data_IF_761454971634
#
_entry.id   IF_761454971634
#
_cell.length_a   1.000
_cell.length_b   1.000
_cell.length_c   1.000
_cell.angle_alpha   90.00
_cell.angle_beta   90.00
_cell.angle_gamma   90.00
#
_symmetry.space_group_name_H-M   'P 1'
#
loop_
_entity.id
_entity.type
_entity.pdbx_description
1 polymer ?
#
# COMPACT_ATOMS: atom_id res chain seq x y z
N UNK A 1 20.84 42.01 -16.50
CA UNK A 1 19.62 41.09 -16.57
C UNK A 1 20.50 39.69 -16.50
N UNK A 2 20.44 38.80 -15.44
CA UNK A 2 21.22 37.99 -15.50
C UNK A 2 20.43 36.77 -15.09
N UNK A 3 20.41 35.88 -16.10
CA UNK A 3 19.72 34.79 -15.98
C UNK A 3 20.66 33.34 -15.35
N UNK A 4 20.43 33.26 -13.96
CA UNK A 4 21.18 32.24 -13.34
C UNK A 4 20.61 31.19 -13.17
N UNK A 5 20.46 30.25 -14.64
CA UNK A 5 19.36 28.77 -14.11
C UNK A 5 20.45 27.44 -13.47
N UNK A 6 20.27 27.64 -12.62
CA UNK A 6 21.13 26.69 -11.76
C UNK A 6 20.53 25.11 -11.69
N UNK A 7 20.69 24.74 -12.87
CA UNK A 7 20.27 23.38 -12.75
C UNK A 7 21.11 22.50 -12.35
N UNK A 8 20.49 22.06 -11.07
CA UNK A 8 21.52 21.42 -9.74
C UNK A 8 21.19 19.71 -10.86
N UNK A 9 22.77 19.64 -11.01
CA UNK A 9 23.08 18.22 -11.87
C UNK A 9 22.67 17.10 -10.69
N UNK A 10 22.54 15.92 -11.17
CA UNK A 10 22.16 14.79 -10.37
C UNK A 10 20.76 14.23 -10.54
N UNK A 11 20.07 14.40 -11.60
CA UNK A 11 18.55 13.88 -11.50
C UNK A 11 18.86 12.43 -12.83
N UNK A 12 17.88 11.29 -12.44
CA UNK A 12 17.89 10.28 -12.82
C UNK A 12 16.84 10.34 -13.68
N UNK A 13 16.11 10.35 -14.86
CA UNK A 13 14.95 10.31 -15.12
C UNK A 13 13.44 9.77 -14.62
N UNK A 14 13.64 9.73 -13.61
CA UNK A 14 12.66 8.58 -12.53
C UNK A 14 11.76 9.50 -12.62
N UNK A 15 10.82 9.99 -13.56
CA UNK A 15 9.43 10.53 -13.22
C UNK A 15 8.71 10.31 -12.12
N UNK A 16 8.58 11.80 -11.51
CA UNK A 16 8.05 11.52 -9.39
C UNK A 16 6.29 11.40 -10.06
N UNK A 17 5.55 10.43 -9.82
CA UNK A 17 4.08 10.56 -9.97
C UNK A 17 3.69 12.12 -9.55
N UNK A 18 4.20 12.73 -8.83
CA UNK A 18 3.96 13.82 -8.36
C UNK A 18 4.11 15.14 -9.60
N UNK A 19 4.67 15.07 -10.42
CA UNK A 19 5.36 15.83 -11.07
C UNK A 19 4.06 15.65 -12.31
N UNK A 20 3.48 15.09 -12.26
CA UNK A 20 2.04 15.01 -13.13
C UNK A 20 0.84 15.77 -12.31
N UNK A 21 0.77 16.15 -11.10
CA UNK A 21 -0.08 16.95 -10.82
C UNK A 21 -0.83 18.05 -10.98
N UNK A 22 -0.02 18.95 -12.01
CA UNK A 22 -0.70 20.32 -12.74
C UNK A 22 -1.42 19.74 -13.53
N UNK A 23 -1.10 18.81 -14.53
CA UNK A 23 -1.62 18.35 -15.65
C UNK A 23 -3.25 17.18 -15.21
N UNK A 24 -2.89 16.89 -14.06
CA UNK A 24 -4.03 16.14 -13.22
C UNK A 24 -5.22 17.12 -13.21
N UNK A 25 -5.12 18.31 -12.42
CA UNK A 25 -5.83 19.22 -11.92
C UNK A 25 -6.35 20.03 -13.07
N UNK A 26 -5.69 20.27 -14.48
CA UNK A 26 -6.21 21.03 -15.73
C UNK A 26 -7.18 19.88 -16.18
N UNK A 27 -6.95 18.54 -16.27
CA UNK A 27 -7.95 17.95 -16.72
C UNK A 27 -9.16 17.43 -15.99
N UNK A 28 -9.23 18.35 -15.04
CA UNK A 28 -10.03 17.60 -13.78
C UNK A 28 -10.15 16.57 -12.89
N UNK A 29 -8.52 15.75 -13.24
CA UNK A 29 -8.66 14.64 -12.69
C UNK A 29 -8.46 14.72 -11.23
N UNK A 30 -7.83 13.96 -10.05
CA UNK A 30 -7.93 13.99 -8.56
C UNK A 30 -6.55 13.83 -8.45
N UNK A 31 -5.80 14.44 -7.67
CA UNK A 31 -4.71 14.08 -6.73
C UNK A 31 -4.89 14.02 -5.65
N UNK A 32 -4.22 12.68 -5.48
CA UNK A 32 -4.14 12.04 -4.01
C UNK A 32 -3.29 11.87 -3.18
N UNK A 33 -2.60 12.79 -2.33
CA UNK A 33 -1.49 13.33 -1.96
C UNK A 33 -1.01 12.30 -0.09
N UNK A 34 -0.02 11.77 -0.44
CA UNK A 34 0.56 10.68 0.68
C UNK A 34 1.35 10.95 1.24
N UNK A 35 1.04 11.78 2.59
CA UNK A 35 2.00 12.14 3.55
C UNK A 35 1.54 12.47 4.52
N UNK A 36 2.64 12.09 5.46
CA UNK A 36 2.52 12.38 7.25
C UNK A 36 1.39 13.93 7.59
N UNK A 37 1.34 14.83 6.85
CA UNK A 37 1.03 15.97 7.02
C UNK A 37 -0.40 16.25 6.71
N UNK A 38 -1.14 14.75 5.80
CA UNK A 38 -1.72 14.86 4.69
C UNK A 38 -3.53 14.25 5.78
N UNK A 39 -4.50 14.03 5.27
CA UNK A 39 -5.58 13.71 5.78
C UNK A 39 -6.08 12.37 4.83
N UNK A 40 -4.94 12.53 3.88
CA UNK A 40 -5.74 11.45 3.13
C UNK A 40 -4.70 10.16 3.36
N UNK A 41 -5.25 8.89 3.25
CA UNK A 41 -5.27 7.81 3.73
C UNK A 41 -5.18 6.73 2.49
N UNK A 42 -4.62 5.29 1.84
CA UNK A 42 -5.10 4.68 1.22
C UNK A 42 -4.39 3.34 2.01
N UNK A 43 -5.71 2.03 2.30
CA UNK A 43 -5.45 1.49 2.73
C UNK A 43 -4.38 0.13 2.28
N UNK A 44 -3.31 -0.24 2.24
CA UNK A 44 -2.53 -1.39 1.93
C UNK A 44 -3.77 -3.01 1.89
N UNK A 45 -4.14 -2.44 2.97
CA UNK A 45 -5.13 -4.13 3.66
C UNK A 45 -6.71 -4.18 2.79
N UNK A 46 -6.37 -3.26 1.48
CA UNK A 46 -8.03 -2.48 0.58
C UNK A 46 -7.94 -4.20 -0.28
N UNK A 47 -9.61 -4.68 -0.45
CA UNK A 47 -8.92 -5.88 -1.26
C UNK A 47 -10.44 -5.13 -2.10
N UNK A 48 -10.61 -4.97 -4.14
CA UNK A 48 -11.48 -5.38 -4.25
C UNK A 48 -11.95 -6.89 -4.91
N UNK A 49 -13.11 -7.01 -4.94
CA UNK A 49 -13.63 -8.40 -5.75
C UNK A 49 -13.40 -8.32 -6.65
N UNK A 50 -13.29 -7.01 -7.61
CA UNK A 50 -12.45 -7.22 -8.87
C UNK A 50 -11.20 -7.26 -9.52
N UNK A 51 -10.12 -7.40 -8.65
CA UNK A 51 -9.08 -7.80 -8.27
C UNK A 51 -8.11 -8.47 -9.96
N UNK A 52 -9.64 -9.77 -9.69
CA UNK A 52 -8.80 -10.34 -10.89
C UNK A 52 -10.50 -11.41 -11.71
N UNK A 53 -10.61 -11.63 -12.66
CA UNK A 53 -11.58 -12.73 -13.25
C UNK A 53 -11.06 -13.76 -13.31
N UNK A 54 -9.61 -13.93 -13.35
CA UNK A 54 -9.25 -15.80 -13.63
C UNK A 54 -8.82 -16.30 -12.02
N UNK A 55 -8.73 -15.32 -11.22
CA UNK A 55 -7.52 -15.64 -10.42
C UNK A 55 -8.48 -15.42 -8.64
N UNK A 56 -8.04 -15.91 -7.60
CA UNK A 56 -8.38 -15.57 -6.35
C UNK A 56 -7.93 -14.50 -5.81
N UNK A 57 -9.13 -12.89 -6.01
CA UNK A 57 -8.83 -11.86 -5.33
C UNK A 57 -7.86 -11.82 -4.29
N UNK A 58 -8.08 -13.20 -3.53
CA UNK A 58 -7.48 -13.16 -1.88
C UNK A 58 -5.87 -13.69 -2.04
N UNK A 59 -5.52 -14.54 -2.68
CA UNK A 59 -4.32 -15.24 -3.07
C UNK A 59 -3.70 -13.93 -3.69
N UNK A 60 -3.68 -13.10 -5.11
CA UNK A 60 -3.18 -12.01 -4.87
C UNK A 60 -2.82 -11.14 -3.92
N UNK A 61 -3.61 -10.82 -3.06
CA UNK A 61 -3.80 -9.46 -2.17
C UNK A 61 -2.89 -10.49 -1.26
N UNK A 62 -2.68 -11.35 -0.68
CA UNK A 62 -1.73 -12.11 -0.19
C UNK A 62 -0.80 -11.95 -0.71
N UNK A 63 -0.13 -12.26 -1.80
CA UNK A 63 1.44 -12.21 -2.33
C UNK A 63 1.93 -10.46 -2.39
N UNK A 64 0.65 -9.63 -2.57
CA UNK A 64 0.81 -8.49 -2.33
C UNK A 64 1.44 -8.18 -0.72
N UNK A 65 0.83 -8.67 -0.03
CA UNK A 65 1.29 -8.61 1.57
C UNK A 65 2.38 -8.90 1.99
N UNK A 66 2.22 -10.34 1.05
CA UNK A 66 4.30 -10.68 1.82
C UNK A 66 5.30 -9.95 0.92
N UNK A 67 5.12 -9.81 -0.40
CA UNK A 67 6.07 -8.70 -0.74
C UNK A 67 6.16 -7.04 0.78
N UNK A 68 4.86 -6.75 1.05
CA UNK A 68 5.15 -5.66 2.00
C UNK A 68 5.93 -5.81 2.79
N UNK A 69 5.67 -6.87 3.71
CA UNK A 69 5.84 -7.35 4.58
C UNK A 69 7.34 -7.84 4.62
N UNK A 70 8.23 -8.31 3.64
CA UNK A 70 9.26 -8.62 2.83
C UNK A 70 10.25 -6.58 2.66
N UNK A 71 9.59 -5.68 2.29
CA UNK A 71 9.89 -4.82 2.04
C UNK A 71 10.15 -3.89 3.58
N UNK A 72 8.93 -4.35 4.70
CA UNK A 72 9.20 -3.78 6.12
C UNK A 72 10.40 -4.38 6.77
N UNK A 73 10.24 -5.82 6.78
CA UNK A 73 11.47 -6.49 7.42
C UNK A 73 12.77 -6.29 7.18
N UNK A 74 12.79 -5.75 5.71
CA UNK A 74 14.07 -5.92 5.04
C UNK A 74 15.34 -6.90 5.42
N UNK A 75 16.21 -6.56 4.70
CA UNK A 75 17.98 -7.21 5.52
C UNK A 75 17.67 -8.02 4.20
N UNK A 76 19.18 -8.68 3.82
CA UNK A 76 20.15 -9.08 2.45
C UNK A 76 19.12 -10.66 2.25
N UNK A 77 18.88 -10.80 2.98
CA UNK A 77 17.71 -12.54 2.61
C UNK A 77 16.42 -12.53 3.05
N UNK A 78 15.58 -11.07 3.07
CA UNK A 78 14.23 -11.25 2.99
C UNK A 78 13.47 -12.01 4.21
N UNK A 79 12.39 -12.61 3.58
CA UNK A 79 11.54 -13.30 4.21
C UNK A 79 11.89 -14.76 4.53
N UNK A 80 11.91 -14.88 5.57
CA UNK A 80 12.62 -16.60 5.66
C UNK A 80 11.31 -17.63 5.51
N UNK A 81 10.90 -18.66 4.98
CA UNK A 81 9.91 -19.59 4.75
C UNK A 81 8.88 -19.85 5.51
N UNK A 82 9.21 -19.86 7.04
CA UNK A 82 8.28 -19.89 7.99
C UNK A 82 7.43 -18.57 8.31
N UNK A 83 8.27 -17.53 8.30
CA UNK A 83 7.80 -16.12 8.27
C UNK A 83 6.61 -15.62 6.71
N UNK A 84 7.11 -16.63 5.69
CA UNK A 84 6.37 -16.42 4.66
C UNK A 84 4.85 -17.27 5.04
N UNK A 85 4.68 -18.89 5.14
CA UNK A 85 3.95 -19.47 5.87
C UNK A 85 2.81 -18.76 7.36
N UNK A 86 3.41 -18.15 8.09
CA UNK A 86 2.63 -17.74 9.21
C UNK A 86 1.87 -16.26 8.20
N UNK A 87 3.04 -15.26 7.93
CA UNK A 87 1.64 -14.46 7.50
C UNK A 87 0.84 -15.02 6.58
N UNK A 88 1.30 -15.43 5.41
CA UNK A 88 -0.25 -15.80 3.97
C UNK A 88 -1.42 -16.83 5.07
N UNK A 89 -0.99 -17.32 6.16
CA UNK A 89 -2.37 -18.09 7.40
C UNK A 89 -2.90 -17.12 8.06
N UNK A 90 -2.48 -16.07 8.57
CA UNK A 90 -2.60 -14.26 9.12
C UNK A 90 -4.06 -13.92 8.06
N UNK A 91 -3.01 -13.52 6.51
CA UNK A 91 -3.97 -12.64 5.91
C UNK A 91 -5.01 -13.75 5.69
N UNK A 92 -5.01 -14.73 5.34
CA UNK A 92 -6.45 -15.45 5.16
C UNK A 92 -7.62 -15.75 6.39
N UNK A 93 -6.92 -16.02 7.68
CA UNK A 93 -7.51 -16.02 8.52
C UNK A 93 -8.59 -14.70 8.75
N UNK A 94 -7.51 -13.08 8.80
CA UNK A 94 -8.19 -12.12 8.86
C UNK A 94 -9.18 -11.60 7.53
N UNK A 95 -8.97 -12.17 6.01
CA UNK A 95 -9.89 -12.07 5.02
C UNK A 95 -11.26 -12.86 5.12
N UNK A 96 -10.82 -13.75 6.01
CA UNK A 96 -11.96 -15.03 6.25
C UNK A 96 -13.26 -14.13 7.03
N UNK A 97 -12.49 -13.35 7.99
CA UNK A 97 -13.59 -13.10 8.77
C UNK A 97 -14.39 -11.73 8.10
N UNK A 98 -13.46 -11.15 7.01
CA UNK A 98 -13.77 -9.96 6.67
C UNK A 98 -15.08 -10.18 5.54
N UNK A 99 -14.86 -11.29 4.72
CA UNK A 99 -16.25 -12.37 4.03
C UNK A 99 -17.16 -12.81 4.33
N UNK A 100 -17.22 -13.16 6.00
CA UNK A 100 -18.63 -13.21 6.24
C UNK A 100 -19.34 -12.13 6.96
N UNK A 101 -18.92 -10.99 7.20
CA UNK A 101 -19.50 -9.52 6.91
C UNK A 101 -18.92 -8.83 5.67
N UNK A 102 -18.84 -8.38 4.58
CA UNK A 102 -18.21 -7.35 4.31
C UNK A 102 -18.53 -6.51 4.11
N UNK A 103 -18.17 -5.32 5.18
CA UNK A 103 -19.29 -4.04 4.77
C UNK A 103 -17.13 -2.98 4.89
N UNK A 104 -17.43 -1.64 4.38
CA UNK A 104 -16.81 -0.98 4.60
C UNK A 104 -16.20 -0.55 6.01
N UNK A 105 -16.38 -1.13 7.23
CA UNK A 105 -16.02 -0.31 8.31
C UNK A 105 -15.54 -1.98 8.86
N UNK A 106 -15.34 -2.84 8.20
CA UNK A 106 -15.20 -4.35 8.68
C UNK A 106 -13.46 -4.48 7.94
N UNK A 107 -13.80 -3.43 7.13
CA UNK A 107 -12.25 -3.58 5.68
C UNK A 107 -11.38 -3.72 6.68
N UNK A 108 -10.11 -4.37 6.94
CA UNK A 108 -8.83 -4.82 7.83
C UNK A 108 -8.10 -4.22 7.77
N UNK A 109 -7.17 -3.51 8.22
CA UNK A 109 -5.97 -2.88 7.67
C UNK A 109 -4.76 -3.20 8.61
N UNK A 110 -3.45 -2.84 8.57
CA UNK A 110 -2.26 -3.34 8.95
C UNK A 110 -2.39 -3.55 10.43
N UNK A 111 -2.68 -3.10 11.43
CA UNK A 111 -2.92 -3.54 12.16
C UNK A 111 -4.17 -5.03 12.75
N UNK A 112 -4.59 -5.02 11.75
CA UNK A 112 -5.60 -6.92 12.01
C UNK A 112 -4.81 -7.44 11.77
N UNK A 113 -3.50 -7.03 10.55
CA UNK A 113 -1.82 -8.35 10.39
C UNK A 113 -1.36 -8.78 11.40
N UNK A 114 -1.03 -6.93 12.21
CA UNK A 114 0.14 -7.17 13.72
C UNK A 114 -0.65 -7.87 14.92
N UNK A 115 -1.87 -7.73 14.78
CA UNK A 115 -2.62 -8.46 16.12
C UNK A 115 -2.98 -9.73 15.52
N UNK A 116 -2.63 -10.39 14.25
CA UNK A 116 -2.81 -11.64 14.10
C UNK A 116 -1.80 -12.59 14.21
N UNK A 117 -0.47 -11.78 13.46
CA UNK A 117 0.74 -12.04 13.83
C UNK A 117 1.18 -12.38 15.46
N UNK A 118 0.63 -11.53 16.03
CA UNK A 118 0.98 -11.77 17.66
C UNK A 118 0.21 -12.85 18.33
N UNK A 119 -0.88 -13.32 18.23
CA UNK A 119 -1.67 -14.02 18.05
C UNK A 119 -0.81 -15.74 17.64
N UNK A 120 0.11 -15.70 16.88
CA UNK A 120 0.70 -17.50 16.56
C UNK A 120 1.42 -17.64 17.84
N UNK A 121 1.78 -18.57 17.75
CA UNK A 121 2.65 -19.49 18.85
C UNK A 121 4.36 -19.53 18.53
N UNK A 122 4.58 -19.80 16.80
CA UNK A 122 5.75 -19.08 16.55
C UNK A 122 6.45 -17.84 16.55
N UNK A 123 7.71 -18.03 17.15
CA UNK A 123 8.84 -16.80 16.99
C UNK A 123 8.85 -16.35 16.27
N UNK A 124 8.86 -16.83 14.88
CA UNK A 124 8.97 -16.12 13.50
C UNK A 124 7.73 -15.06 13.53
N UNK A 125 6.43 -15.35 13.55
CA UNK A 125 5.31 -14.12 13.59
C UNK A 125 6.06 -13.63 14.29
N UNK A 126 6.24 -13.45 15.34
CA UNK A 126 6.69 -12.38 16.29
C UNK A 126 7.59 -10.99 16.21
N UNK A 127 8.46 -12.14 14.95
CA UNK A 127 9.46 -11.30 14.74
C UNK A 127 9.18 -10.93 13.51
N UNK A 128 7.98 -10.98 12.88
CA UNK A 128 7.44 -9.96 11.53
C UNK A 128 6.66 -9.03 12.45
N UNK A 129 5.77 -9.35 13.42
CA UNK A 129 4.83 -8.23 14.35
C UNK A 129 5.33 -7.31 14.72
N UNK A 130 7.13 -7.52 15.08
CA UNK A 130 7.97 -6.65 15.88
C UNK A 130 8.68 -5.85 14.99
N UNK A 131 9.05 -5.81 13.52
CA UNK A 131 9.04 -5.32 12.16
C UNK A 131 7.99 -4.22 11.60
N UNK A 132 6.74 -4.89 11.78
CA UNK A 132 5.17 -3.89 11.76
C UNK A 132 4.74 -3.08 12.62
N UNK A 133 5.59 -3.25 14.23
CA UNK A 133 4.77 -2.22 14.95
C UNK A 133 5.10 -0.61 14.43
N UNK A 134 6.64 -0.27 13.81
CA UNK A 134 6.29 0.88 13.65
C UNK A 134 5.86 1.68 12.55
N UNK A 135 5.16 0.98 11.51
CA UNK A 135 4.41 0.91 10.93
C UNK A 135 2.57 1.04 11.40
N UNK A 136 2.16 0.65 12.25
CA UNK A 136 0.73 0.60 12.90
C UNK A 136 0.81 1.33 14.31
N UNK A 137 1.26 1.45 15.55
CA UNK A 137 1.50 1.60 16.18
C UNK A 137 2.40 3.02 16.26
N UNK A 138 3.72 2.95 15.34
CA UNK A 138 4.92 4.21 15.94
C UNK A 138 4.27 5.30 14.37
N UNK A 139 6.09 5.34 14.20
CA UNK A 139 5.67 6.99 13.83
C UNK A 139 5.35 7.12 12.10
N UNK A 140 5.39 5.38 11.91
CA UNK A 140 5.12 5.13 10.37
C UNK A 140 3.98 4.76 10.03
N UNK A 141 3.10 5.26 10.92
CA UNK A 141 1.62 4.54 10.81
C UNK A 141 0.53 5.22 9.53
N UNK A 142 1.18 5.91 9.20
CA UNK A 142 0.47 6.31 7.85
C UNK A 142 -0.29 5.53 6.91
N UNK A 143 0.24 4.36 6.61
CA UNK A 143 -0.84 3.18 5.59
C UNK A 143 -1.61 2.13 7.08
N UNK A 144 -1.53 2.57 8.05
CA UNK A 144 -2.60 1.92 9.16
C UNK A 144 -4.05 2.33 9.13
N UNK A 145 -4.55 2.95 8.23
CA UNK A 145 -5.69 3.70 8.20
C UNK A 145 -6.51 3.32 7.27
N UNK A 146 -8.02 3.41 7.38
CA UNK A 146 -8.83 2.90 6.18
C UNK A 146 -9.08 3.92 4.95
N UNK A 147 -9.06 3.32 3.83
CA UNK A 147 -9.20 4.12 2.49
C UNK A 147 -10.20 5.38 2.82
N UNK A 148 -10.00 6.46 2.90
CA UNK A 148 -10.90 7.93 2.97
C UNK A 148 -10.73 8.74 1.93
N UNK A 149 -10.00 8.46 0.40
CA UNK A 149 -10.27 8.85 -0.49
C UNK A 149 -10.42 8.41 -2.02
N UNK A 150 -11.41 9.16 -2.50
CA UNK A 150 -12.05 8.87 -3.85
C UNK A 150 -11.19 8.56 -4.91
N UNK A 151 -11.12 7.14 -4.85
CA UNK A 151 -10.48 6.00 -5.98
C UNK A 151 -11.34 6.15 -7.42
N UNK A 152 -12.11 6.82 -7.22
CA UNK A 152 -13.29 6.28 -8.84
C UNK A 152 -13.30 7.62 -9.88
N UNK A 153 -12.19 8.66 -9.73
CA UNK A 153 -12.12 9.77 -10.64
C UNK A 153 -11.51 8.63 -12.03
N UNK A 154 -11.74 9.40 -13.31
CA UNK A 154 -10.87 8.68 -14.47
C UNK A 154 -9.89 9.01 -14.61
N UNK A 155 -9.18 10.29 -13.86
CA UNK A 155 -7.55 10.28 -13.79
C UNK A 155 -7.23 10.80 -12.45
N UNK A 156 -6.54 10.03 -12.02
CA UNK A 156 -5.96 9.76 -10.57
C UNK A 156 -4.41 10.04 -10.20
N UNK A 157 -3.68 10.83 -9.62
CA UNK A 157 -2.14 11.26 -9.91
C UNK A 157 -2.32 10.16 -8.12
N UNK A 158 -1.17 10.22 -7.65
CA UNK A 158 -0.97 9.48 -5.95
C UNK A 158 0.62 10.47 -6.16
N UNK A 159 0.57 11.68 -5.36
CA UNK A 159 1.47 12.16 -4.45
C UNK A 159 2.14 11.94 -3.54
N UNK A 160 3.45 11.33 -3.36
CA UNK A 160 4.34 10.53 -2.68
C UNK A 160 5.68 11.42 -2.42
N UNK A 161 5.57 12.76 -2.89
CA UNK A 161 6.88 13.31 -2.97
C UNK A 161 7.55 13.84 -1.20
N UNK A 162 6.27 14.02 -0.61
CA UNK A 162 6.82 14.55 0.75
C UNK A 162 7.30 13.58 2.13
N UNK A 163 6.78 11.77 1.59
CA UNK A 163 7.44 10.79 2.03
C UNK A 163 8.93 10.73 2.13
N UNK A 164 9.10 10.00 3.21
CA UNK A 164 10.67 9.66 3.66
C UNK A 164 11.31 8.54 2.75
N UNK A 165 12.70 8.31 2.55
CA UNK A 165 12.69 7.35 1.71
C UNK A 165 12.62 6.27 1.75
N UNK A 166 12.07 5.59 3.16
CA UNK A 166 11.86 4.31 2.87
C UNK A 166 9.99 4.21 3.57
N UNK A 167 9.27 4.97 3.45
CA UNK A 167 8.37 5.07 3.30
C UNK A 167 7.82 5.06 1.90
N UNK A 168 8.42 5.98 0.59
CA UNK A 168 8.78 6.20 -0.24
C UNK A 168 8.61 4.72 -1.45
N UNK A 169 9.17 3.76 -0.79
CA UNK A 169 9.36 2.35 -0.93
C UNK A 169 7.97 1.45 -0.84
N UNK A 170 7.82 1.82 0.14
CA UNK A 170 6.27 1.27 0.56
C UNK A 170 4.96 1.61 -0.26
N UNK A 171 5.00 3.09 -0.07
CA UNK A 171 3.80 4.42 -1.12
C UNK A 171 4.03 3.68 -2.30
N UNK A 172 5.07 3.61 -2.61
CA UNK A 172 4.94 3.46 -4.40
C UNK A 172 4.68 1.66 -4.83
N UNK A 173 4.83 1.23 -3.81
CA UNK A 173 4.27 -0.73 -3.95
C UNK A 173 2.62 -0.61 -3.61
N UNK A 174 2.39 0.22 -2.74
CA UNK A 174 0.98 0.24 -2.28
C UNK A 174 0.34 1.50 -3.28
N UNK A 175 0.91 2.24 -4.05
CA UNK A 175 0.12 3.21 -5.03
C UNK A 175 0.08 2.06 -6.31
N UNK A 176 1.11 1.26 -7.24
CA UNK A 176 1.25 -0.02 -7.90
C UNK A 176 0.10 -0.78 -7.69
N UNK A 177 -0.37 -1.57 -6.47
CA UNK A 177 -1.81 -2.21 -6.04
C UNK A 177 -2.97 -1.83 -6.17
N UNK A 178 -3.03 -0.33 -6.00
CA UNK A 178 -4.17 0.35 -6.26
C UNK A 178 -4.40 0.64 -7.56
N UNK A 179 -3.54 1.18 -8.61
CA UNK A 179 -3.21 1.21 -9.68
C UNK A 179 -3.85 0.09 -10.63
N UNK A 180 -3.36 -0.90 -9.83
CA UNK A 180 -3.51 -2.76 -10.41
C UNK A 180 -5.19 -2.98 -10.13
N UNK A 181 -5.35 -2.77 -8.93
CA UNK A 181 -7.04 -2.92 -8.89
C UNK A 181 -8.14 -1.60 -9.79
N UNK A 182 -7.55 -1.11 -9.98
CA UNK A 182 -8.56 0.03 -11.26
C UNK A 182 -8.47 -0.38 -12.70
N UNK A 183 -7.24 -0.97 -13.12
CA UNK A 183 -6.81 -1.06 -14.27
C UNK A 183 -7.96 -2.80 -14.43
N UNK A 184 -7.69 -3.76 -13.68
CA UNK A 184 -8.83 -4.74 -13.52
C UNK A 184 -10.44 -4.25 -13.53
N UNK A 185 -10.51 -3.40 -12.65
CA UNK A 185 -12.16 -3.42 -12.71
C UNK A 185 -12.85 -2.26 -13.49
N UNK A 186 -11.75 -1.56 -14.65
CA UNK A 186 -12.37 -0.90 -15.79
C UNK A 186 -12.51 -1.86 -16.73
N UNK A 187 -11.57 -2.76 -16.82
CA UNK A 187 -11.44 -4.27 -17.79
C UNK A 187 -12.84 -4.64 -17.85
N UNK A 188 -13.21 -5.07 -16.72
CA UNK A 188 -14.56 -5.97 -16.46
C UNK A 188 -15.75 -5.12 -16.94
N UNK A 189 -15.87 -3.62 -16.96
CA UNK A 189 -17.09 -3.00 -17.09
C UNK A 189 -16.76 -2.27 -18.61
N UNK A 190 -16.19 -2.29 -19.17
CA UNK A 190 -15.78 -1.86 -20.95
C UNK A 190 -16.07 -3.48 -21.68
#
# INVERSE_FOLDING_TARGET
LSRTVLRREGGGNTADPADYSPLVNRLKGQVIKISPNSTQFINPMDINANYSEEDNPLSLKADFILSLCELVVGGKEGLLPVEKTVIDRCVHLIYRKYFADPCPENMPILEDLYNALLQQDEKEAHHVATALEIYVKGSLNLFNHRTNVNVNNRIVCYDIKELGKQMKKLGMLIVQDQVWGRVTANRSSG
#
